data_IF_493125380078
#
_entry.id   IF_493125380078
#
_cell.length_a   1.000
_cell.length_b   1.000
_cell.length_c   1.000
_cell.angle_alpha   90.00
_cell.angle_beta   90.00
_cell.angle_gamma   90.00
#
_symmetry.space_group_name_H-M   'P 1'
#
loop_
_entity.id
_entity.type
_entity.pdbx_description
1 polymer ?
#
# COMPACT_ATOMS: atom_id res chain seq x y z
N UNK A 1 -2.62 7.45 -16.91
CA UNK A 1 -2.51 8.49 -16.18
C UNK A 1 -3.10 8.12 -14.75
N UNK A 2 -1.76 7.21 -13.86
CA UNK A 2 -1.93 6.99 -13.02
C UNK A 2 -1.38 7.29 -11.65
N UNK A 3 -0.49 8.55 -11.88
CA UNK A 3 0.39 8.84 -10.72
C UNK A 3 0.76 10.52 -11.28
N UNK A 4 0.45 11.28 -10.24
CA UNK A 4 1.23 12.42 -10.14
C UNK A 4 2.49 12.82 -9.54
N UNK A 5 3.06 11.92 -8.80
CA UNK A 5 4.59 11.58 -8.59
C UNK A 5 4.57 12.44 -7.24
N UNK A 6 3.72 13.00 -6.46
CA UNK A 6 3.24 13.48 -4.89
C UNK A 6 3.60 12.79 -3.93
N UNK A 7 4.41 11.36 -3.86
CA UNK A 7 4.18 10.51 -3.15
C UNK A 7 5.72 10.36 -3.04
N UNK A 8 6.43 9.95 -2.22
CA UNK A 8 8.43 9.90 -1.93
C UNK A 8 8.10 8.17 -1.74
N UNK A 9 8.52 7.20 -3.05
CA UNK A 9 8.88 6.13 -2.82
C UNK A 9 10.34 5.63 -2.12
N UNK A 10 9.78 5.27 -1.00
CA UNK A 10 11.37 4.66 -0.23
C UNK A 10 12.17 4.22 -0.96
N UNK A 11 13.62 4.26 -1.43
CA UNK A 11 14.32 3.66 -2.44
C UNK A 11 14.68 2.08 -1.12
N UNK A 12 14.22 1.52 -1.99
CA UNK A 12 13.76 -0.26 -1.87
C UNK A 12 12.98 -1.04 -2.24
N UNK A 13 11.95 -0.57 -2.72
CA UNK A 13 10.64 -1.30 -2.72
C UNK A 13 10.98 -1.37 -4.70
N UNK A 14 11.47 -2.70 -5.64
CA UNK A 14 11.37 -2.55 -6.69
C UNK A 14 10.31 -1.83 -7.59
N UNK A 15 10.38 -0.73 -8.06
CA UNK A 15 9.94 -0.12 -9.43
C UNK A 15 8.28 0.02 -9.71
N UNK A 16 7.96 -0.40 -9.16
CA UNK A 16 6.65 -0.91 -9.35
C UNK A 16 4.89 0.61 -8.97
N UNK A 17 5.91 1.08 -7.96
CA UNK A 17 4.54 2.28 -7.08
C UNK A 17 3.89 1.11 -5.99
N UNK A 18 3.83 0.25 -5.98
CA UNK A 18 3.16 -0.80 -4.89
C UNK A 18 4.18 -1.07 -3.95
N UNK A 19 3.05 -1.20 -2.15
CA UNK A 19 4.03 -1.10 -1.32
C UNK A 19 4.50 -2.36 -1.09
N UNK A 20 6.08 -2.21 -0.50
CA UNK A 20 6.14 -2.93 -0.23
C UNK A 20 5.45 -4.41 1.32
N UNK A 21 4.55 -3.91 1.91
CA UNK A 21 3.73 -4.50 2.71
C UNK A 21 2.33 -4.32 2.66
N UNK A 22 1.42 -4.70 3.71
CA UNK A 22 -0.11 -3.89 3.64
C UNK A 22 0.01 -2.70 4.98
N UNK A 23 0.85 -2.89 5.80
CA UNK A 23 1.51 -1.92 6.91
C UNK A 23 1.46 -0.62 6.47
N UNK A 24 2.54 -0.50 5.33
CA UNK A 24 2.54 0.55 4.86
C UNK A 24 1.70 1.70 4.51
N UNK A 25 0.33 0.76 3.57
CA UNK A 25 -0.72 1.52 3.65
C UNK A 25 -1.61 2.17 5.03
N UNK A 26 -1.16 1.68 5.70
CA UNK A 26 -1.86 1.88 7.34
C UNK A 26 -0.75 2.91 8.16
N UNK A 27 0.36 3.16 8.20
CA UNK A 27 1.44 3.73 8.63
C UNK A 27 1.55 5.07 7.74
N UNK A 28 1.23 5.06 6.61
CA UNK A 28 0.97 5.90 5.05
C UNK A 28 2.88 6.19 4.60
N UNK A 29 2.91 6.72 4.15
CA UNK A 29 4.27 7.40 3.24
C UNK A 29 4.20 8.83 3.24
N UNK A 30 4.79 9.34 2.84
CA UNK A 30 5.42 10.72 3.02
C UNK A 30 5.19 11.32 1.64
N UNK A 31 4.71 12.86 1.57
CA UNK A 31 4.00 13.41 0.32
C UNK A 31 5.64 14.24 0.24
N UNK A 32 5.89 14.19 -0.98
CA UNK A 32 6.94 14.73 -1.62
C UNK A 32 6.75 15.86 -1.80
N UNK A 33 5.35 16.78 -2.08
CA UNK A 33 4.90 18.01 -2.56
C UNK A 33 5.04 18.35 -0.77
N UNK A 34 5.11 18.26 0.44
CA UNK A 34 4.99 18.78 1.39
C UNK A 34 6.72 19.56 1.66
N UNK A 35 7.55 18.24 1.68
CA UNK A 35 9.07 18.82 1.31
C UNK A 35 9.31 20.14 0.44
N UNK A 36 8.55 20.62 -0.35
CA UNK A 36 9.12 21.60 -1.76
C UNK A 36 8.27 22.96 -1.61
N UNK A 37 7.15 22.83 -0.26
CA UNK A 37 6.59 24.15 0.16
C UNK A 37 7.53 24.96 0.82
N UNK A 38 8.96 24.96 0.94
CA UNK A 38 9.32 25.83 1.14
C UNK A 38 10.44 26.76 0.59
N UNK A 39 9.97 27.57 1.10
CA UNK A 39 11.01 29.31 0.69
C UNK A 39 10.51 30.08 -0.47
N UNK A 40 9.00 30.64 -0.67
CA UNK A 40 8.92 31.64 -1.37
C UNK A 40 8.68 33.10 -0.74
N UNK A 41 8.77 33.56 0.38
CA UNK A 41 8.24 34.83 1.10
C UNK A 41 9.01 35.47 2.20
N UNK A 42 9.65 36.01 2.41
CA UNK A 42 9.80 37.49 2.93
C UNK A 42 9.21 37.13 4.92
N UNK A 43 10.23 37.31 5.70
CA UNK A 43 9.83 38.03 6.95
C UNK A 43 9.97 37.21 7.75
N UNK A 44 11.53 36.16 8.51
CA UNK A 44 11.91 36.37 9.40
C UNK A 44 11.29 35.25 11.13
N UNK A 45 10.52 34.51 10.61
CA UNK A 45 9.38 33.61 12.01
C UNK A 45 10.08 32.55 11.65
N UNK A 46 10.67 31.72 12.56
CA UNK A 46 11.20 30.56 12.14
C UNK A 46 10.21 29.65 12.95
N UNK A 47 9.13 29.15 11.96
CA UNK A 47 8.18 28.02 11.97
C UNK A 47 8.80 26.96 12.47
N UNK A 48 7.90 26.38 13.15
CA UNK A 48 8.41 24.73 14.41
C UNK A 48 8.26 24.20 12.69
N UNK A 49 9.45 23.05 13.06
CA UNK A 49 9.76 22.03 11.98
C UNK A 49 8.26 21.63 10.69
N UNK A 50 7.87 21.70 9.76
CA UNK A 50 6.90 21.20 9.04
C UNK A 50 6.94 19.83 9.67
N UNK A 51 6.01 19.36 10.22
CA UNK A 51 5.55 18.08 10.49
C UNK A 51 5.56 17.10 8.97
N UNK A 52 6.34 16.81 8.86
CA UNK A 52 5.99 15.20 7.50
C UNK A 52 4.43 15.14 7.18
N UNK A 53 3.61 15.55 6.24
CA UNK A 53 2.84 15.13 6.25
C UNK A 53 2.30 13.25 5.26
N UNK A 54 1.93 12.86 6.57
CA UNK A 54 2.19 11.28 6.08
C UNK A 54 0.49 11.22 5.42
N UNK A 55 0.75 10.76 3.90
CA UNK A 55 -0.65 10.76 3.57
C UNK A 55 -0.77 8.97 4.00
N UNK A 56 -2.29 8.44 4.29
CA UNK A 56 -2.34 7.12 4.31
C UNK A 56 -3.59 6.41 4.10
N UNK A 57 -3.66 5.55 3.52
CA UNK A 57 -4.47 4.69 2.10
C UNK A 57 -5.71 4.29 3.27
N UNK A 58 -5.20 3.47 4.08
CA UNK A 58 -5.94 2.23 4.65
C UNK A 58 -6.30 2.96 6.51
N UNK A 59 -7.21 2.92 6.93
CA UNK A 59 -7.44 2.96 8.56
C UNK A 59 -6.99 1.94 9.21
N UNK A 60 -6.99 1.16 9.16
CA UNK A 60 -6.47 -0.77 9.54
C UNK A 60 -6.84 -1.87 7.88
N UNK A 61 -6.06 -2.50 8.70
CA UNK A 61 -6.30 -3.73 7.61
C UNK A 61 -7.45 -3.94 7.62
N UNK A 62 -8.39 -4.93 6.65
CA UNK A 62 -9.63 -5.15 6.98
C UNK A 62 -9.61 -6.51 7.20
N UNK A 63 -10.70 -7.04 7.61
CA UNK A 63 -11.13 -8.40 8.36
C UNK A 63 -11.12 -9.19 7.03
N UNK A 64 -10.81 -10.27 6.89
CA UNK A 64 -11.49 -11.04 5.77
C UNK A 64 -12.57 -11.20 5.82
N UNK A 65 -13.60 -11.51 5.15
CA UNK A 65 -15.02 -11.96 5.53
C UNK A 65 -15.00 -13.64 5.60
N UNK A 66 -14.46 -14.40 5.23
CA UNK A 66 -14.61 -15.50 5.19
C UNK A 66 -13.56 -16.61 5.99
N UNK A 67 -12.70 -15.76 6.75
CA UNK A 67 -12.16 -16.05 7.53
C UNK A 67 -12.13 -15.59 8.96
N UNK A 68 -12.35 -14.32 8.99
CA UNK A 68 -12.72 -13.93 10.32
C UNK A 68 -11.08 -12.87 10.66
N UNK A 69 -10.15 -13.28 10.11
CA UNK A 69 -8.93 -12.73 10.69
C UNK A 69 -8.60 -11.55 9.81
N UNK A 70 -7.60 -10.56 10.00
CA UNK A 70 -6.59 -9.99 9.00
C UNK A 70 -5.68 -10.24 8.49
N UNK A 71 -5.54 -11.88 8.27
CA UNK A 71 -4.68 -12.00 7.49
C UNK A 71 -5.13 -12.57 6.21
N UNK A 72 -4.43 -11.76 5.11
CA UNK A 72 -4.79 -11.94 4.00
C UNK A 72 -3.44 -12.70 3.03
N UNK A 73 -3.94 -13.44 2.01
CA UNK A 73 -2.79 -13.65 0.95
C UNK A 73 -2.77 -12.74 0.21
N UNK A 74 -1.35 -12.39 -0.21
CA UNK A 74 -0.43 -11.30 -1.21
C UNK A 74 -0.35 -12.23 -2.09
N UNK A 75 -0.37 -10.96 -3.33
CA UNK A 75 0.12 -10.92 -4.66
C UNK A 75 1.27 -9.96 -5.20
N UNK A 76 2.19 -10.41 -5.45
CA UNK A 76 3.19 -9.13 -6.25
C UNK A 76 2.82 -8.82 -7.49
N UNK A 77 3.19 -7.73 -8.02
CA UNK A 77 2.23 -7.08 -9.62
C UNK A 77 3.47 -8.04 -10.26
N UNK A 78 4.86 -8.57 -10.09
CA UNK A 78 5.35 -9.75 -10.97
C UNK A 78 4.64 -10.76 -11.08
N UNK A 79 4.01 -11.08 -10.03
CA UNK A 79 3.37 -12.69 -9.60
C UNK A 79 2.85 -13.00 -10.93
N UNK A 80 2.39 -14.37 -11.44
CA UNK A 80 1.32 -14.89 -12.24
C UNK A 80 -0.07 -14.96 -11.60
N UNK A 81 -0.86 -14.21 -13.04
CA UNK A 81 -2.38 -14.13 -12.08
C UNK A 81 -3.00 -15.70 -11.31
N UNK A 82 -2.28 -16.75 -11.38
CA UNK A 82 -3.03 -18.08 -10.46
C UNK A 82 -1.91 -18.28 -9.19
N UNK A 83 -0.73 -17.12 -9.06
CA UNK A 83 -0.10 -17.00 -8.23
C UNK A 83 -0.46 -17.46 -6.64
N UNK A 84 -0.34 -18.59 -5.98
CA UNK A 84 -0.43 -19.07 -4.69
C UNK A 84 0.47 -18.77 -3.72
N UNK A 85 1.54 -18.34 -3.88
CA UNK A 85 2.93 -18.01 -3.14
C UNK A 85 3.58 -16.62 -3.75
N UNK A 86 3.70 -16.00 -2.65
CA UNK A 86 3.88 -14.59 -2.75
C UNK A 86 5.50 -14.68 -2.42
N UNK A 87 6.25 -13.79 -3.50
CA UNK A 87 8.07 -13.59 -3.75
C UNK A 87 8.89 -12.48 -2.25
N UNK A 88 7.47 -11.92 -1.74
CA UNK A 88 7.66 -10.62 -0.99
C UNK A 88 8.54 -9.56 -1.37
N UNK A 89 7.75 -9.06 -3.11
CA UNK A 89 8.22 -7.85 -3.48
C UNK A 89 7.72 -7.03 -3.08
N UNK A 90 6.57 -6.72 -3.70
CA UNK A 90 5.43 -6.15 -3.35
C UNK A 90 3.75 -6.10 -3.00
N UNK A 91 2.69 -5.40 -2.52
CA UNK A 91 1.95 -5.85 -2.21
C UNK A 91 0.59 -5.04 -3.43
N UNK A 92 0.72 -5.53 -5.07
CA UNK A 92 -0.62 -5.46 -5.98
C UNK A 92 -1.83 -5.67 -5.31
N UNK A 93 -2.01 -6.84 -5.04
CA UNK A 93 -3.45 -7.59 -4.77
C UNK A 93 -3.43 -8.20 -3.44
N UNK A 94 -4.16 -8.35 -3.03
CA UNK A 94 -5.07 -9.18 -1.53
C UNK A 94 -6.22 -10.52 -1.87
N UNK A 95 -6.03 -11.40 -1.43
CA UNK A 95 -7.11 -12.49 -1.66
C UNK A 95 -7.31 -13.46 -0.77
N UNK A 96 -8.24 -14.00 -0.10
CA UNK A 96 -8.39 -14.64 1.00
C UNK A 96 -8.09 -16.03 0.72
N UNK A 97 -7.73 -16.23 2.38
CA UNK A 97 -6.72 -17.55 2.56
C UNK A 97 -7.54 -18.83 2.95
N UNK A 98 -9.23 -18.30 2.82
CA UNK A 98 -10.21 -19.55 2.88
C UNK A 98 -9.98 -20.56 1.75
N UNK A 99 -10.16 -22.13 2.57
CA UNK A 99 -10.15 -23.06 1.35
C UNK A 99 -11.99 -23.68 1.21
N UNK A 100 -12.59 -22.43 1.02
CA UNK A 100 -14.17 -22.48 1.08
C UNK A 100 -14.10 -22.27 -0.69
N UNK A 101 -15.18 -23.36 -1.47
CA UNK A 101 -15.62 -23.39 -2.91
C UNK A 101 -16.73 -22.41 -2.71
N UNK A 102 -17.32 -21.37 -3.59
CA UNK A 102 -18.30 -20.56 -4.01
C UNK A 102 -19.13 -21.57 -4.53
N UNK A 103 -20.38 -20.72 -5.12
CA UNK A 103 -21.76 -21.51 -4.78
C UNK A 103 -21.45 -21.93 -6.75
N UNK A 104 -20.99 -21.61 -7.78
CA UNK A 104 -20.26 -21.76 -9.21
C UNK A 104 -18.82 -22.68 -8.94
N UNK A 105 -18.54 -23.64 -7.87
CA UNK A 105 -17.51 -24.56 -8.26
C UNK A 105 -15.82 -23.35 -8.06
N UNK A 106 -16.14 -22.50 -8.24
CA UNK A 106 -14.75 -21.45 -7.91
C UNK A 106 -14.39 -21.50 -6.62
N UNK A 107 -12.78 -21.77 -6.22
CA UNK A 107 -12.73 -21.43 -5.02
C UNK A 107 -12.41 -19.83 -4.45
N UNK A 108 -12.48 -19.28 -3.38
CA UNK A 108 -12.69 -18.01 -2.82
C UNK A 108 -10.88 -17.58 -3.04
N UNK A 109 -10.14 -18.07 -3.04
CA UNK A 109 -8.90 -17.82 -2.89
C UNK A 109 -8.48 -17.71 -4.32
N UNK A 110 -9.17 -17.98 -5.53
CA UNK A 110 -9.02 -18.09 -6.97
C UNK A 110 -9.65 -16.61 -7.74
N UNK A 111 -9.89 -15.79 -6.38
CA UNK A 111 -10.71 -14.60 -6.99
C UNK A 111 -9.92 -13.08 -6.71
#
# INVERSE_FOLDING_TARGET
MADEGKIEVEEGGEADNYPSTLDVLVKGVPLAAAAEEGDRGDGGRKRESGKEKIFKFLRRIPVDPMTGTTEWGLRSNQDPPDATTWGGENVYDIYTKSRRTALDGSKYADW
#
